data_IF_467895646806
#
_entry.id   IF_467895646806
#
_cell.length_a   1.000
_cell.length_b   1.000
_cell.length_c   1.000
_cell.angle_alpha   90.00
_cell.angle_beta   90.00
_cell.angle_gamma   90.00
#
_symmetry.space_group_name_H-M   'P 1'
#
loop_
_entity.id
_entity.type
_entity.pdbx_description
1 polymer ?
#
# COMPACT_ATOMS: atom_id res chain seq x y z
N UNK A 1 1.30 3.51 6.07
CA UNK A 1 1.75 3.12 4.51
C UNK A 1 3.48 3.41 4.72
N UNK A 2 4.16 2.35 4.05
CA UNK A 2 5.74 2.01 3.68
C UNK A 2 6.18 1.40 2.52
N UNK A 3 7.59 1.61 2.28
CA UNK A 3 7.66 0.94 1.21
C UNK A 3 8.19 -1.09 1.96
N UNK A 4 7.41 -1.69 0.87
CA UNK A 4 7.38 -3.09 1.14
C UNK A 4 8.68 -3.85 0.99
N UNK A 5 8.96 -4.13 2.65
CA UNK A 5 10.07 -4.67 2.84
C UNK A 5 9.58 -6.35 3.48
N UNK A 6 8.34 -6.79 3.32
CA UNK A 6 8.32 -8.03 4.01
C UNK A 6 8.84 -9.26 3.44
N UNK A 7 8.89 -10.16 4.49
CA UNK A 7 9.88 -11.29 3.88
C UNK A 7 9.85 -11.86 2.78
N UNK A 8 8.06 -12.33 2.36
CA UNK A 8 7.55 -13.06 0.97
C UNK A 8 7.09 -11.99 0.84
N UNK A 9 7.25 -11.41 -0.17
CA UNK A 9 5.96 -10.73 -1.00
C UNK A 9 6.58 -10.25 -2.60
N UNK A 10 5.41 -10.71 -3.66
CA UNK A 10 5.77 -10.21 -5.08
C UNK A 10 5.95 -8.56 -5.11
N UNK A 11 5.43 -7.88 -4.38
CA UNK A 11 5.81 -5.98 -5.14
C UNK A 11 6.92 -5.60 -3.51
N UNK A 12 7.94 -6.60 -3.37
CA UNK A 12 9.14 -5.99 -2.59
C UNK A 12 9.78 -4.70 -2.98
N UNK A 13 10.19 -3.96 -2.16
CA UNK A 13 10.63 -2.27 -2.95
C UNK A 13 9.07 -1.75 -3.55
N UNK A 14 8.00 -1.80 -3.49
CA UNK A 14 7.18 -1.14 -3.80
C UNK A 14 6.54 -0.26 -3.08
N UNK A 15 5.81 0.71 -3.49
CA UNK A 15 5.11 1.49 -2.32
C UNK A 15 3.53 0.50 -1.65
N UNK A 16 3.47 0.56 -0.34
CA UNK A 16 2.31 0.08 0.08
C UNK A 16 1.80 0.48 1.21
N UNK A 17 0.40 0.21 1.54
CA UNK A 17 -0.45 0.33 2.52
C UNK A 17 -0.72 -1.02 2.93
N UNK A 18 -0.62 -0.68 4.75
CA UNK A 18 -1.87 -2.11 5.45
C UNK A 18 -2.12 -1.27 6.51
N UNK A 19 -3.25 -2.11 6.63
CA UNK A 19 -4.66 -1.95 7.10
C UNK A 19 -4.99 -3.04 8.43
N UNK A 20 -5.15 -2.49 9.50
CA UNK A 20 -5.56 -3.83 10.63
C UNK A 20 -5.49 -2.70 11.86
N UNK A 21 -5.61 -3.63 12.67
CA UNK A 21 -6.01 -3.30 14.32
C UNK A 21 -4.34 -2.63 14.63
N UNK A 22 -4.83 -1.73 15.80
CA UNK A 22 -2.98 -1.47 16.37
C UNK A 22 -2.86 -3.12 17.14
N UNK A 23 -3.61 -3.41 17.59
CA UNK A 23 -3.28 -4.96 18.35
C UNK A 23 -2.73 -6.14 17.69
N UNK A 24 -2.74 -6.07 16.38
CA UNK A 24 -1.96 -6.56 15.54
C UNK A 24 -0.79 -6.40 15.03
N UNK A 25 -0.28 -4.97 15.39
CA UNK A 25 1.06 -4.49 15.66
C UNK A 25 1.79 -4.53 16.89
N UNK A 26 1.10 -4.43 17.91
CA UNK A 26 1.97 -5.31 19.27
C UNK A 26 1.92 -6.41 19.33
N UNK A 27 1.07 -7.47 18.52
CA UNK A 27 1.21 -8.80 18.20
C UNK A 27 1.83 -9.25 17.20
N UNK A 28 2.58 -8.70 16.49
CA UNK A 28 3.49 -9.11 14.92
C UNK A 28 2.13 -10.10 14.18
N UNK A 29 0.81 -9.86 14.18
CA UNK A 29 0.04 -9.81 12.76
C UNK A 29 0.28 -9.64 11.70
N UNK A 30 -0.48 -10.41 10.68
CA UNK A 30 -0.84 -9.47 9.70
C UNK A 30 -1.61 -9.00 9.10
N UNK A 31 -2.31 -8.50 10.16
CA UNK A 31 -3.83 -7.96 10.06
C UNK A 31 -4.68 -8.24 8.90
N UNK A 32 -5.40 -7.36 8.60
CA UNK A 32 -6.51 -7.38 7.37
C UNK A 32 -6.22 -7.65 6.14
N UNK A 33 -5.34 -7.05 5.67
CA UNK A 33 -4.62 -7.11 4.25
C UNK A 33 -3.39 -5.78 3.91
N UNK A 34 -2.59 -5.73 3.06
CA UNK A 34 -1.79 -4.92 2.43
C UNK A 34 -2.58 -4.95 0.61
N UNK A 35 -2.26 -3.35 0.22
CA UNK A 35 -2.86 -3.26 -0.79
C UNK A 35 -1.26 -2.51 -1.43
N UNK A 36 -1.33 -2.63 -3.05
CA UNK A 36 -0.10 -2.06 -3.20
C UNK A 36 -0.53 -0.34 -3.68
N UNK A 37 -0.30 0.37 -3.31
CA UNK A 37 -0.34 1.83 -3.68
C UNK A 37 0.32 2.27 -5.69
N UNK A 38 1.82 2.03 -5.03
CA UNK A 38 2.43 2.25 -6.27
C UNK A 38 3.54 1.24 -6.69
N UNK A 39 3.81 0.76 -8.25
CA UNK A 39 4.83 0.23 -8.50
C UNK A 39 6.18 0.98 -8.17
N UNK A 40 6.97 0.77 -8.23
CA UNK A 40 8.23 1.44 -7.44
C UNK A 40 9.04 0.95 -8.58
N UNK A 41 10.09 1.59 -9.60
CA UNK A 41 10.71 1.15 -10.63
C UNK A 41 12.27 1.46 -10.70
N UNK A 42 12.69 1.30 -9.23
CA UNK A 42 13.93 1.56 -8.65
C UNK A 42 14.21 0.81 -7.60
N UNK A 43 14.25 -0.17 -7.33
CA UNK A 43 14.67 -0.92 -5.74
C UNK A 43 14.02 -1.19 -5.22
N UNK A 44 14.30 -0.44 -4.01
CA UNK A 44 13.73 0.27 -2.43
C UNK A 44 13.76 1.74 -2.32
N UNK A 45 14.31 2.37 -3.02
CA UNK A 45 14.04 3.63 -2.87
C UNK A 45 13.17 4.42 -3.33
N UNK A 46 12.01 4.45 -2.49
CA UNK A 46 10.63 4.82 -2.56
C UNK A 46 10.39 4.91 -0.96
N UNK A 47 9.06 5.77 -1.07
CA UNK A 47 8.19 5.62 -0.10
C UNK A 47 8.21 5.38 1.64
N UNK A 48 8.59 6.90 1.73
CA UNK A 48 8.80 7.58 3.82
C UNK A 48 7.50 8.41 3.55
N UNK A 49 6.07 7.81 3.42
CA UNK A 49 5.33 8.81 3.60
C UNK A 49 4.57 9.69 4.45
N UNK A 50 4.11 10.63 4.52
CA UNK A 50 3.39 10.79 5.37
C UNK A 50 1.72 10.37 5.00
N UNK A 51 0.84 10.37 6.09
CA UNK A 51 -0.38 9.81 6.29
C UNK A 51 -1.58 10.82 6.82
N UNK A 52 -2.27 11.44 6.55
CA UNK A 52 -3.44 12.41 7.00
C UNK A 52 -4.74 11.48 6.50
N UNK A 53 -5.63 12.01 7.58
CA UNK A 53 -6.93 11.52 7.58
C UNK A 53 -7.80 12.95 7.03
N UNK A 54 -8.45 13.41 6.40
CA UNK A 54 -9.74 14.34 5.93
C UNK A 54 -10.85 14.46 6.86
N UNK A 55 -11.41 15.19 6.87
CA UNK A 55 -12.90 15.25 7.58
C UNK A 55 -14.04 14.22 6.84
N UNK A 56 -14.01 13.90 5.76
CA UNK A 56 -14.81 12.83 4.77
C UNK A 56 -14.27 11.30 4.84
N UNK A 57 -13.46 11.28 5.73
CA UNK A 57 -12.58 9.98 6.22
C UNK A 57 -11.46 9.47 5.15
N UNK A 58 -11.59 10.49 3.89
CA UNK A 58 -10.23 10.10 3.16
C UNK A 58 -9.12 10.13 3.48
N UNK A 59 -8.23 9.45 3.37
CA UNK A 59 -6.83 8.74 4.09
C UNK A 59 -5.76 9.33 2.71
N UNK A 60 -5.19 10.67 2.54
CA UNK A 60 -4.21 11.40 1.92
C UNK A 60 -3.13 10.55 2.36
N UNK A 61 -2.36 9.90 1.42
CA UNK A 61 -0.83 9.22 1.88
C UNK A 61 0.33 10.09 0.31
N UNK A 62 1.34 10.94 1.37
CA UNK A 62 2.34 11.78 -0.17
C UNK A 62 3.55 11.22 0.26
N UNK A 63 4.25 11.08 -0.68
CA UNK A 63 5.40 10.30 -0.55
C UNK A 63 6.50 10.56 -2.07
N UNK A 64 7.66 10.32 -1.79
CA UNK A 64 8.39 10.22 -3.16
C UNK A 64 8.93 8.77 -3.54
N UNK A 65 8.95 8.65 -5.33
CA UNK A 65 9.94 7.36 -5.69
C UNK A 65 9.83 7.83 -6.79
N UNK A 66 10.28 6.42 -7.46
CA UNK A 66 10.26 6.19 -8.84
C UNK A 66 8.69 5.44 -9.85
N UNK A 67 8.03 6.28 -9.85
CA UNK A 67 6.27 5.57 -10.41
C UNK A 67 6.32 5.39 -11.98
N UNK A 68 6.81 6.14 -12.54
CA UNK A 68 7.46 5.69 -14.32
C UNK A 68 8.48 5.17 -14.11
N UNK A 69 8.55 3.66 -15.57
CA UNK A 69 9.87 3.56 -15.46
C UNK A 69 10.85 4.15 -16.70
N UNK A 70 12.09 4.53 -16.46
CA UNK A 70 12.85 5.44 -16.87
C UNK A 70 12.86 7.42 -16.60
N UNK A 71 11.70 6.91 -15.67
CA UNK A 71 11.73 8.79 -15.08
C UNK A 71 12.38 8.88 -13.74
N UNK A 72 13.12 10.19 -13.92
CA UNK A 72 13.35 11.15 -12.23
C UNK A 72 12.11 10.82 -11.88
N UNK A 73 12.59 10.57 -10.40
CA UNK A 73 11.83 10.30 -9.03
C UNK A 73 10.62 11.74 -9.08
N UNK A 74 9.22 11.11 -8.50
CA UNK A 74 8.46 12.59 -7.83
C UNK A 74 7.79 12.27 -6.85
N UNK A 75 7.36 13.12 -6.34
CA UNK A 75 6.45 13.28 -5.14
C UNK A 75 4.79 13.29 -5.69
N UNK A 76 4.21 12.25 -5.35
CA UNK A 76 2.89 11.44 -5.56
C UNK A 76 2.17 11.44 -4.41
N UNK A 77 0.68 12.45 -4.32
CA UNK A 77 -0.27 11.85 -3.25
C UNK A 77 -1.26 11.15 -3.46
N UNK A 78 -1.83 9.95 -3.20
CA UNK A 78 -2.68 8.89 -3.10
C UNK A 78 -3.84 9.27 -2.56
N UNK A 79 -4.62 9.63 -2.67
CA UNK A 79 -6.50 9.29 -1.99
C UNK A 79 -6.73 8.02 -2.12
N UNK A 80 -7.21 7.62 -0.89
CA UNK A 80 -8.35 6.58 -0.73
C UNK A 80 -9.15 6.24 0.27
N UNK A 81 -10.30 5.78 0.29
CA UNK A 81 -11.19 5.60 1.53
C UNK A 81 -10.89 4.21 1.94
N UNK A 82 -11.20 3.85 3.02
CA UNK A 82 -11.11 2.10 3.70
C UNK A 82 -12.59 1.56 3.19
N UNK A 83 -13.42 2.38 3.21
CA UNK A 83 -14.55 1.13 2.26
C UNK A 83 -14.20 0.81 0.92
N UNK A 84 -13.76 1.80 0.43
CA UNK A 84 -13.58 1.26 -1.06
C UNK A 84 -12.39 -0.10 -1.19
N UNK A 85 -11.24 0.32 -0.48
CA UNK A 85 -10.59 -0.74 0.10
C UNK A 85 -11.41 -2.36 0.24
N UNK A 86 -11.81 -2.34 1.40
CA UNK A 86 -12.91 -2.96 2.12
C UNK A 86 -13.57 -3.70 1.08
N UNK A 87 -14.06 -3.21 0.52
CA UNK A 87 -14.95 -3.56 -0.91
C UNK A 87 -14.19 -4.58 -1.70
N UNK A 88 -12.86 -3.89 -2.24
CA UNK A 88 -12.11 -4.50 -3.06
C UNK A 88 -11.47 -5.76 -2.69
N UNK A 89 -10.87 -5.72 -1.41
CA UNK A 89 -10.82 -7.18 -0.85
C UNK A 89 -12.08 -8.08 -0.61
N UNK A 90 -12.67 -7.81 -0.13
CA UNK A 90 -13.99 -8.93 -0.23
C UNK A 90 -14.45 -9.27 -1.94
N UNK A 91 -14.43 -8.27 -2.97
CA UNK A 91 -14.27 -9.23 -3.93
C UNK A 91 -13.29 -9.93 -4.80
N UNK A 92 -11.89 -9.82 -4.19
CA UNK A 92 -10.83 -10.61 -4.29
C UNK A 92 -11.13 -12.07 -4.02
N UNK A 93 -11.53 -12.26 -2.71
CA UNK A 93 -11.66 -13.26 -1.79
C UNK A 93 -13.07 -14.20 -2.69
N UNK A 94 -13.58 -13.41 -3.37
CA UNK A 94 -14.81 -14.23 -3.79
C UNK A 94 -14.44 -14.49 -5.66
N UNK A 95 -12.89 -14.09 -6.06
CA UNK A 95 -12.63 -14.56 -7.41
C UNK A 95 -11.90 -15.61 -6.89
N UNK A 96 -11.96 -16.91 -8.08
CA UNK A 96 -11.10 -18.12 -7.85
C UNK A 96 -9.67 -17.58 -8.17
N UNK A 97 -8.76 -18.04 -7.37
CA UNK A 97 -7.31 -17.56 -7.98
C UNK A 97 -6.91 -18.54 -8.91
N UNK A 98 -6.65 -17.98 -10.06
CA UNK A 98 -6.31 -18.70 -11.24
C UNK A 98 -4.74 -19.18 -11.17
N UNK A 99 -4.33 -20.32 -11.25
CA UNK A 99 -2.71 -20.70 -11.20
C UNK A 99 -2.19 -19.95 -12.12
N UNK A 100 -1.04 -19.55 -12.09
CA UNK A 100 0.06 -19.09 -12.51
C UNK A 100 0.58 -19.86 -12.69
#
# INVERSE_FOLDING_TARGET
>A
SFRDTTHVSPTKGDWVGWVGRYDDIVQGREGQYRVRLMDNHKSGDCAYPGVEILPDDTIVTTTYGHWTAGQPPYIVSVRLKLSELDQKAASQKKQPVSPK
#
